data_IF_701425771421
#
_entry.id   IF_701425771421
#
_cell.length_a   1.000
_cell.length_b   1.000
_cell.length_c   1.000
_cell.angle_alpha   90.00
_cell.angle_beta   90.00
_cell.angle_gamma   90.00
#
_symmetry.space_group_name_H-M   'P 1'
#
loop_
_entity.id
_entity.type
_entity.pdbx_description
1 polymer ?
#
# COMPACT_ATOMS: atom_id res chain seq x y z
N UNK A 1 27.63 -15.69 0.51
CA UNK A 1 27.27 -14.26 1.03
C UNK A 1 27.94 -14.40 2.52
N UNK A 2 27.95 -15.38 3.03
CA UNK A 2 28.69 -15.50 4.68
C UNK A 2 30.24 -15.50 4.46
N UNK A 3 30.85 -16.19 3.62
CA UNK A 3 32.03 -16.25 3.51
C UNK A 3 32.50 -14.46 2.88
N UNK A 4 31.83 -14.05 1.98
CA UNK A 4 32.18 -12.57 1.99
C UNK A 4 31.91 -11.73 2.48
N UNK A 5 31.19 -11.57 3.79
CA UNK A 5 30.53 -11.19 4.95
C UNK A 5 32.10 -11.13 5.93
N UNK A 6 32.05 -12.30 6.11
CA UNK A 6 33.70 -12.56 6.84
C UNK A 6 34.93 -11.55 6.36
N UNK A 7 35.12 -11.82 5.70
CA UNK A 7 36.56 -10.98 5.11
C UNK A 7 36.15 -9.46 4.41
N UNK A 8 34.85 -8.67 4.80
CA UNK A 8 34.49 -7.51 4.98
C UNK A 8 34.68 -7.52 6.22
N UNK A 9 34.92 -8.38 7.43
CA UNK A 9 35.00 -7.23 8.78
C UNK A 9 36.33 -8.00 9.16
N UNK A 10 37.16 -9.22 8.69
CA UNK A 10 38.77 -9.53 8.51
C UNK A 10 39.09 -9.42 7.57
N UNK A 11 39.55 -8.59 6.84
CA UNK A 11 40.11 -8.19 5.87
C UNK A 11 41.27 -9.05 5.77
N UNK A 12 42.12 -10.29 5.22
CA UNK A 12 43.34 -10.71 5.22
C UNK A 12 44.22 -9.44 4.89
N UNK A 13 45.31 -9.22 5.86
CA UNK A 13 46.39 -7.90 5.69
C UNK A 13 46.91 -8.36 4.36
N UNK A 14 47.05 -9.37 4.05
CA UNK A 14 47.90 -9.57 2.63
C UNK A 14 47.07 -9.28 1.09
N UNK A 15 45.69 -9.40 1.16
CA UNK A 15 45.09 -9.56 -0.37
C UNK A 15 44.05 -8.28 0.03
N UNK A 16 44.64 -7.14 -0.81
CA UNK A 16 43.63 -6.25 -1.42
C UNK A 16 42.40 -6.51 -2.22
N UNK A 17 41.56 -7.74 -1.43
CA UNK A 17 40.49 -8.34 -2.47
C UNK A 17 39.34 -7.11 -1.35
N UNK A 18 39.01 -5.85 -1.99
CA UNK A 18 37.67 -5.30 -1.75
C UNK A 18 36.49 -6.69 -2.06
N UNK A 19 36.09 -7.04 -0.92
CA UNK A 19 34.66 -7.98 -1.28
C UNK A 19 34.09 -6.80 -2.05
N UNK A 20 33.23 -7.10 -3.09
CA UNK A 20 32.63 -5.73 -3.68
C UNK A 20 31.18 -6.61 -3.54
N UNK A 21 29.73 -6.17 -3.17
CA UNK A 21 28.45 -6.85 -2.67
C UNK A 21 28.02 -6.21 -4.09
N UNK A 22 27.42 -7.36 -5.33
CA UNK A 22 26.92 -6.60 -6.35
C UNK A 22 25.91 -6.21 -5.66
N UNK A 23 25.00 -5.22 -5.96
CA UNK A 23 23.96 -4.42 -6.30
C UNK A 23 22.89 -5.08 -6.76
N UNK A 24 21.86 -5.37 -5.73
CA UNK A 24 20.50 -5.84 -7.13
C UNK A 24 20.10 -4.87 -8.32
N UNK A 25 20.14 -4.90 -9.55
CA UNK A 25 19.03 -4.26 -10.01
C UNK A 25 18.09 -4.99 -10.68
N UNK A 26 16.79 -3.72 -11.14
CA UNK A 26 15.70 -3.83 -11.86
C UNK A 26 15.93 -3.04 -12.84
N UNK A 27 15.84 -3.76 -13.96
CA UNK A 27 16.01 -2.64 -15.52
C UNK A 27 14.61 -3.06 -16.13
N UNK A 28 13.92 -1.59 -16.67
CA UNK A 28 12.81 -1.29 -16.66
C UNK A 28 13.32 -0.94 -18.64
N UNK A 29 12.46 -1.72 -19.94
CA UNK A 29 12.18 -0.90 -20.38
C UNK A 29 10.68 -0.78 -20.79
N UNK A 30 10.37 0.85 -21.01
CA UNK A 30 8.61 0.77 -21.26
C UNK A 30 8.53 1.33 -22.66
N UNK A 31 8.18 0.27 -23.23
CA UNK A 31 7.70 0.72 -25.19
C UNK A 31 6.37 1.40 -25.05
N UNK A 32 6.63 2.61 -26.19
CA UNK A 32 5.24 3.61 -26.21
C UNK A 32 5.00 3.58 -27.76
N UNK A 33 3.73 3.46 -28.35
CA UNK A 33 3.45 3.90 -29.64
C UNK A 33 3.16 5.46 -29.60
N UNK A 34 4.15 5.78 -30.77
CA UNK A 34 4.59 7.18 -30.93
C UNK A 34 3.06 8.12 -31.67
N UNK A 35 2.01 7.08 -32.03
CA UNK A 35 0.87 7.38 -32.43
C UNK A 35 -0.37 7.40 -31.62
N UNK A 36 0.05 6.85 -30.65
CA UNK A 36 -1.42 6.72 -29.53
C UNK A 36 -1.19 7.10 -28.13
N UNK A 37 0.27 6.99 -27.97
CA UNK A 37 0.73 6.95 -26.56
C UNK A 37 0.95 8.35 -26.41
N UNK A 38 0.79 9.19 -25.00
CA UNK A 38 1.06 10.47 -24.64
C UNK A 38 2.33 10.78 -23.57
N UNK A 39 3.49 10.94 -24.39
CA UNK A 39 4.44 10.77 -23.26
C UNK A 39 5.28 11.95 -22.75
N UNK A 40 4.36 12.73 -22.22
CA UNK A 40 4.30 14.22 -22.00
C UNK A 40 5.27 14.11 -20.55
N UNK A 41 4.67 12.79 -19.69
CA UNK A 41 5.27 12.77 -18.27
C UNK A 41 6.60 11.93 -17.93
N UNK A 42 6.72 11.74 -19.51
CA UNK A 42 8.39 11.15 -19.58
C UNK A 42 9.26 11.88 -20.30
N UNK A 43 9.22 13.32 -20.74
CA UNK A 43 9.75 14.34 -21.81
C UNK A 43 10.99 14.04 -20.88
N UNK A 44 11.13 14.54 -19.84
CA UNK A 44 12.36 15.13 -19.50
C UNK A 44 13.17 13.53 -18.96
N UNK A 45 12.83 12.24 -19.43
CA UNK A 45 13.62 11.19 -19.37
C UNK A 45 14.23 10.67 -21.12
N UNK A 46 13.74 11.45 -21.66
CA UNK A 46 14.49 11.08 -23.14
C UNK A 46 15.94 11.31 -23.49
N UNK A 47 16.39 9.93 -23.88
CA UNK A 47 17.85 9.72 -23.83
C UNK A 47 18.19 9.70 -25.22
N UNK A 48 17.26 9.56 -26.02
CA UNK A 48 17.70 9.48 -27.42
C UNK A 48 16.71 10.17 -28.38
N UNK A 49 17.21 11.19 -29.26
CA UNK A 49 16.36 11.99 -29.91
C UNK A 49 16.19 11.47 -31.48
N UNK A 50 16.34 10.25 -31.70
CA UNK A 50 16.09 9.59 -32.90
C UNK A 50 14.94 9.05 -33.16
N UNK A 51 14.09 9.19 -33.80
CA UNK A 51 12.74 9.02 -33.93
C UNK A 51 11.96 7.84 -34.19
N UNK A 52 13.38 6.79 -34.34
CA UNK A 52 12.90 5.54 -34.58
C UNK A 52 12.72 4.69 -33.22
N UNK A 53 13.80 5.70 -32.09
CA UNK A 53 13.65 5.19 -30.80
C UNK A 53 12.36 5.52 -29.71
N UNK A 54 11.09 4.25 -29.56
CA UNK A 54 9.97 4.65 -28.71
C UNK A 54 10.13 3.78 -27.83
N UNK A 55 11.53 3.96 -26.98
CA UNK A 55 11.57 3.08 -25.69
C UNK A 55 12.30 4.06 -24.67
N UNK A 56 11.87 3.77 -23.26
CA UNK A 56 12.16 4.71 -22.00
C UNK A 56 13.27 3.69 -21.29
N UNK A 57 14.55 3.48 -20.70
CA UNK A 57 14.91 3.18 -19.91
C UNK A 57 15.04 3.29 -18.66
N UNK A 58 14.76 2.32 -17.24
CA UNK A 58 15.02 2.88 -16.01
C UNK A 58 15.59 1.58 -15.39
N UNK A 59 16.68 2.20 -14.53
CA UNK A 59 17.36 1.33 -13.67
C UNK A 59 17.01 1.69 -12.45
N UNK A 60 16.48 0.63 -11.80
CA UNK A 60 16.17 0.59 -9.81
C UNK A 60 17.35 -0.23 -9.00
N UNK A 61 18.36 0.50 -8.69
CA UNK A 61 19.59 -0.42 -8.28
C UNK A 61 19.57 0.24 -6.84
N UNK A 62 19.57 -1.17 -5.73
CA UNK A 62 19.86 -1.20 -4.61
C UNK A 62 21.39 -1.60 -4.57
N UNK A 63 22.07 -0.66 -3.86
CA UNK A 63 23.44 -0.59 -3.66
C UNK A 63 23.46 -1.38 -1.75
N UNK A 64 24.57 -1.72 -1.47
CA UNK A 64 24.97 -2.02 0.01
C UNK A 64 25.95 -0.74 -0.25
N UNK A 65 25.97 0.30 0.80
CA UNK A 65 26.81 1.38 1.83
C UNK A 65 27.55 0.21 2.71
N UNK A 66 29.01 -0.53 2.02
CA UNK A 66 29.81 -1.09 2.66
C UNK A 66 30.27 -0.55 3.82
N UNK A 67 30.70 0.86 3.99
CA UNK A 67 31.19 1.40 5.08
C UNK A 67 29.86 1.47 6.34
N UNK A 68 28.46 1.50 5.81
CA UNK A 68 27.99 1.56 6.56
C UNK A 68 27.40 -0.04 7.04
N UNK A 69 27.22 -0.92 6.26
CA UNK A 69 27.24 -2.35 6.67
C UNK A 69 28.33 -2.55 7.67
N UNK A 70 29.71 -2.44 7.37
CA UNK A 70 30.78 -3.11 7.99
C UNK A 70 30.53 -2.20 10.06
N UNK A 71 30.00 -0.62 9.79
CA UNK A 71 29.68 -0.14 11.09
C UNK A 71 28.88 -0.83 11.73
N UNK A 72 27.56 -1.05 11.17
CA UNK A 72 26.53 -1.59 11.46
C UNK A 72 26.73 -3.23 12.02
N UNK A 73 27.90 -3.93 11.32
CA UNK A 73 28.19 -5.14 11.52
C UNK A 73 29.47 -5.40 13.12
N UNK A 74 29.52 -4.13 12.99
CA UNK A 74 30.81 -3.86 14.21
C UNK A 74 29.78 -3.45 15.34
N UNK A 75 28.55 -2.89 15.51
CA UNK A 75 28.06 -2.36 16.58
C UNK A 75 27.34 -3.65 16.95
N UNK A 76 26.55 -4.56 16.11
CA UNK A 76 26.29 -6.12 16.66
C UNK A 76 27.78 -6.98 17.14
N UNK A 77 28.79 -6.93 16.76
CA UNK A 77 29.78 -7.69 16.86
C UNK A 77 30.15 -7.99 18.41
N UNK A 78 30.00 -7.33 19.28
CA UNK A 78 29.99 -7.66 20.16
C UNK A 78 29.72 -8.76 21.03
N UNK A 79 28.54 -8.84 20.53
CA UNK A 79 27.14 -10.30 20.60
C UNK A 79 27.37 -11.65 19.94
N UNK A 80 27.89 -11.17 18.79
CA UNK A 80 28.23 -12.16 17.87
C UNK A 80 29.91 -12.67 17.92
N UNK A 81 30.74 -12.25 17.84
CA UNK A 81 31.88 -12.52 17.80
C UNK A 81 32.30 -14.43 18.31
N UNK A 82 31.73 -14.82 19.56
CA UNK A 82 31.93 -16.06 19.60
C UNK A 82 31.19 -16.90 18.95
N UNK A 83 30.15 -16.95 18.47
CA UNK A 83 29.50 -17.31 17.46
C UNK A 83 29.40 -17.06 16.01
N UNK A 84 30.48 -16.48 15.70
CA UNK A 84 31.18 -16.42 14.03
C UNK A 84 31.87 -16.82 14.38
N UNK A 85 33.09 -16.69 15.09
CA UNK A 85 34.08 -17.55 15.34
C UNK A 85 33.35 -19.28 15.32
N UNK A 86 32.42 -19.78 15.63
CA UNK A 86 32.20 -20.95 15.65
C UNK A 86 31.63 -21.69 14.58
N UNK A 87 31.24 -20.78 13.80
CA UNK A 87 30.40 -21.00 12.39
C UNK A 87 31.52 -21.18 11.48
N UNK A 88 32.38 -20.40 12.02
CA UNK A 88 33.59 -20.17 10.27
C UNK A 88 34.27 -21.04 10.84
N UNK A 89 34.65 -21.60 12.30
CA UNK A 89 35.32 -23.05 12.41
C UNK A 89 34.72 -24.42 12.04
N UNK A 90 33.96 -24.36 11.89
CA UNK A 90 32.66 -25.88 11.57
C UNK A 90 31.89 -25.12 10.45
N UNK A 91 32.15 -24.91 9.05
CA UNK A 91 30.96 -24.93 8.08
C UNK A 91 30.00 -26.05 7.59
N UNK A 92 30.22 -26.78 7.99
CA UNK A 92 29.48 -27.88 7.54
C UNK A 92 28.11 -27.70 9.28
N UNK A 93 28.42 -27.18 10.47
CA UNK A 93 27.17 -27.01 11.21
C UNK A 93 26.53 -25.63 11.21
N UNK A 94 26.78 -25.16 9.84
CA UNK A 94 26.21 -23.92 9.82
C UNK A 94 24.74 -23.78 9.96
N UNK A 95 24.11 -23.89 10.98
CA UNK A 95 22.55 -24.18 10.79
C UNK A 95 21.86 -22.80 12.06
N UNK A 96 23.18 -21.68 12.55
CA UNK A 96 22.62 -20.63 13.64
C UNK A 96 21.64 -19.60 12.86
N UNK A 97 20.52 -19.99 12.76
CA UNK A 97 19.41 -19.27 12.12
C UNK A 97 19.18 -17.66 12.68
N UNK A 98 19.75 -17.61 14.08
CA UNK A 98 19.83 -16.09 14.25
C UNK A 98 20.62 -15.34 14.12
N UNK A 99 22.14 -16.00 13.40
CA UNK A 99 22.92 -15.42 13.04
C UNK A 99 22.74 -14.87 11.59
N UNK A 100 22.19 -15.77 10.76
CA UNK A 100 21.61 -15.21 9.77
C UNK A 100 20.52 -14.36 9.20
N UNK A 101 19.52 -14.69 10.46
CA UNK A 101 18.35 -13.14 10.50
C UNK A 101 19.28 -12.06 10.96
N UNK A 102 20.27 -11.78 11.77
CA UNK A 102 21.03 -10.70 12.34
C UNK A 102 21.90 -10.05 11.20
N UNK A 103 22.71 -10.65 10.53
CA UNK A 103 23.64 -10.57 9.50
C UNK A 103 22.16 -10.07 7.87
N UNK A 104 21.34 -10.36 7.54
CA UNK A 104 20.13 -10.11 6.79
C UNK A 104 19.75 -8.95 7.09
N UNK A 105 19.02 -8.57 8.53
CA UNK A 105 18.96 -7.45 9.25
C UNK A 105 19.89 -6.47 8.71
N UNK A 106 21.03 -6.33 9.01
CA UNK A 106 22.15 -5.45 8.85
C UNK A 106 22.47 -5.12 7.58
N UNK A 107 22.40 -6.15 6.84
CA UNK A 107 22.51 -6.17 5.05
C UNK A 107 21.57 -5.32 4.57
N UNK A 108 19.89 -5.49 5.29
CA UNK A 108 18.62 -4.51 4.76
C UNK A 108 18.98 -3.19 5.40
N UNK A 109 19.17 -2.63 6.51
CA UNK A 109 18.92 -1.25 7.12
C UNK A 109 20.51 -0.88 6.11
N UNK A 110 21.29 -1.37 5.80
CA UNK A 110 22.51 -1.02 4.76
C UNK A 110 22.12 -0.69 3.15
N UNK A 111 20.96 -1.17 3.02
CA UNK A 111 20.75 -0.86 1.53
C UNK A 111 20.45 0.55 1.21
N UNK A 112 21.09 1.53 0.02
CA UNK A 112 20.90 2.54 -0.53
C UNK A 112 20.02 2.22 -1.27
N UNK A 113 18.90 2.97 -2.20
CA UNK A 113 18.48 2.72 -3.34
C UNK A 113 18.61 3.93 -4.51
N UNK A 114 18.93 3.75 -5.69
CA UNK A 114 19.45 4.63 -6.72
C UNK A 114 18.00 3.86 -8.08
N UNK A 115 17.49 5.11 -8.31
CA UNK A 115 17.03 5.32 -9.60
C UNK A 115 17.55 6.17 -10.61
N UNK A 116 17.71 5.78 -11.84
CA UNK A 116 18.22 6.25 -12.60
C UNK A 116 17.27 5.96 -14.31
N UNK A 117 17.65 6.99 -14.88
CA UNK A 117 16.97 7.20 -16.50
C UNK A 117 18.13 6.80 -17.41
N UNK A 118 18.18 6.26 -18.67
CA UNK A 118 19.41 5.43 -19.16
C UNK A 118 19.42 5.10 -20.19
N UNK A 119 20.26 5.27 -20.75
CA UNK A 119 20.09 4.58 -22.55
C UNK A 119 19.83 3.25 -22.64
N UNK A 120 19.95 3.09 -24.12
CA UNK A 120 19.22 1.12 -24.48
C UNK A 120 20.14 0.51 -23.57
N UNK A 121 21.52 0.64 -23.52
CA UNK A 121 22.35 -0.52 -22.83
C UNK A 121 22.09 -0.20 -21.54
N UNK A 122 21.74 0.83 -20.71
CA UNK A 122 21.51 0.80 -18.92
C UNK A 122 22.85 1.15 -18.52
N UNK A 123 23.57 2.27 -19.01
CA UNK A 123 24.80 2.66 -18.71
C UNK A 123 24.50 3.92 -18.21
N UNK A 124 24.28 4.67 -18.84
CA UNK A 124 24.20 6.31 -19.40
C UNK A 124 23.20 6.66 -18.94
N UNK A 125 23.34 7.82 -17.97
CA UNK A 125 21.88 8.38 -17.94
C UNK A 125 22.11 9.38 -15.96
N UNK A 126 21.00 9.83 -15.97
CA UNK A 126 20.48 10.56 -15.02
C UNK A 126 19.90 10.11 -13.68
N UNK A 127 20.21 10.74 -12.75
CA UNK A 127 19.32 10.11 -11.27
C UNK A 127 18.54 10.72 -11.58
N UNK A 128 17.06 9.94 -10.88
CA UNK A 128 15.68 10.78 -10.53
C UNK A 128 15.13 10.37 -9.07
N UNK A 129 14.12 10.82 -8.73
CA UNK A 129 14.01 10.74 -7.49
C UNK A 129 12.96 9.93 -7.55
N UNK A 130 12.96 8.99 -6.41
CA UNK A 130 11.76 8.04 -6.25
C UNK A 130 10.09 8.33 -6.16
N UNK A 131 9.99 9.70 -5.91
CA UNK A 131 8.67 10.36 -5.90
C UNK A 131 8.41 10.67 -7.18
N UNK A 132 9.59 10.85 -8.09
CA UNK A 132 8.75 11.31 -9.47
C UNK A 132 8.59 9.91 -10.15
N UNK A 133 9.87 9.19 -9.79
CA UNK A 133 9.99 7.76 -11.08
C UNK A 133 8.78 7.10 -10.79
N UNK A 134 7.80 7.25 -9.26
CA UNK A 134 6.53 6.27 -8.80
C UNK A 134 5.35 7.05 -9.69
N UNK A 135 5.03 8.38 -9.76
CA UNK A 135 4.44 8.76 -10.99
C UNK A 135 4.33 8.68 -11.76
N UNK A 136 5.44 7.91 -12.49
CA UNK A 136 5.04 7.72 -14.00
C UNK A 136 4.16 6.46 -13.97
N UNK A 137 3.57 6.05 -12.75
CA UNK A 137 2.99 4.53 -13.12
C UNK A 137 1.43 4.77 -12.42
N UNK A 138 0.88 4.20 -12.70
CA UNK A 138 -0.32 4.00 -11.90
C UNK A 138 -0.64 2.56 -11.96
N UNK A 139 -0.44 1.74 -10.70
CA UNK A 139 -0.24 0.68 -10.26
C UNK A 139 -1.24 0.08 -9.23
N UNK A 140 -1.97 -0.93 -9.59
CA UNK A 140 -2.60 -1.80 -9.06
C UNK A 140 -2.28 -3.15 -8.73
N UNK A 141 -2.64 -3.74 -7.43
CA UNK A 141 -2.01 -5.32 -7.18
C UNK A 141 -2.80 -5.45 -6.55
N UNK A 142 -3.57 -7.04 -7.13
CA UNK A 142 -4.19 -8.10 -6.51
C UNK A 142 -3.32 -8.64 -5.49
N UNK A 143 -3.46 -8.93 -4.17
CA UNK A 143 -2.69 -9.81 -3.73
C UNK A 143 -3.42 -11.91 -3.73
N UNK A 144 -2.48 -12.01 -3.70
CA UNK A 144 -2.35 -13.81 -4.42
C UNK A 144 -3.26 -14.21 -2.57
N UNK A 145 -2.86 -13.71 -1.69
CA UNK A 145 -3.35 -13.93 -0.33
C UNK A 145 -5.05 -13.57 -0.34
N UNK A 146 -5.15 -14.74 -0.16
CA UNK A 146 -6.93 -14.38 0.08
C UNK A 146 -7.74 -13.39 1.34
N UNK A 147 -7.83 -12.37 0.58
CA UNK A 147 -8.55 -11.14 1.48
C UNK A 147 -9.81 -11.72 1.99
N UNK A 148 -10.28 -12.76 1.12
CA UNK A 148 -11.86 -13.60 1.16
C UNK A 148 -11.70 -14.92 2.44
N UNK A 149 -10.49 -15.21 2.61
CA UNK A 149 -9.98 -15.94 3.85
C UNK A 149 -9.42 -15.37 5.26
N UNK A 150 -9.74 -14.22 5.56
CA UNK A 150 -9.26 -13.70 7.13
C UNK A 150 -10.79 -13.82 8.02
N UNK A 151 -10.91 -14.26 8.73
CA UNK A 151 -11.25 -14.27 10.21
C UNK A 151 -12.26 -12.95 10.18
N UNK A 152 -11.96 -12.33 9.38
CA UNK A 152 -13.02 -10.91 9.87
C UNK A 152 -14.97 -11.30 9.54
N UNK A 153 -15.31 -10.99 10.50
CA UNK A 153 -16.79 -11.22 10.38
C UNK A 153 -17.74 -10.45 8.95
N UNK A 154 -17.02 -10.18 8.12
CA UNK A 154 -17.54 -9.54 7.21
C UNK A 154 -17.44 -9.96 5.92
N UNK A 155 -16.96 -11.09 5.36
CA UNK A 155 -16.95 -12.00 4.21
C UNK A 155 -18.37 -12.09 3.58
N UNK A 156 -19.50 -12.16 4.32
CA UNK A 156 -21.11 -11.94 3.48
C UNK A 156 -20.90 -10.47 2.49
N UNK A 157 -20.26 -9.85 2.53
CA UNK A 157 -20.67 -8.04 1.66
C UNK A 157 -19.23 -7.56 1.42
N UNK A 158 -18.19 -8.57 0.69
CA UNK A 158 -16.76 -8.11 0.19
C UNK A 158 -17.13 -7.82 -1.49
N UNK A 159 -17.55 -8.36 -1.84
CA UNK A 159 -18.86 -8.33 -3.22
C UNK A 159 -19.56 -7.02 -3.67
N UNK A 160 -20.49 -6.57 -2.21
CA UNK A 160 -21.59 -5.85 -2.56
C UNK A 160 -20.53 -4.16 -2.28
N UNK A 161 -19.20 -4.53 -1.13
CA UNK A 161 -18.54 -3.23 -1.09
C UNK A 161 -17.65 -2.94 -2.30
N UNK A 162 -17.38 -3.50 -2.83
CA UNK A 162 -16.79 -3.33 -4.13
C UNK A 162 -17.53 -2.81 -4.96
N UNK A 163 -18.98 -3.67 -5.92
CA UNK A 163 -19.80 -2.93 -5.99
C UNK A 163 -20.11 -1.61 -5.85
N UNK A 164 -20.31 -1.07 -4.52
CA UNK A 164 -20.23 0.36 -4.48
C UNK A 164 -19.75 1.24 -4.52
N UNK A 165 -17.97 0.71 -4.43
CA UNK A 165 -17.52 1.88 -4.52
C UNK A 165 -16.78 1.66 -6.01
N UNK A 166 -17.25 1.04 -7.24
CA UNK A 166 -17.00 0.98 -8.76
C UNK A 166 -18.23 1.65 -9.12
N UNK A 167 -19.58 1.67 -8.44
CA UNK A 167 -20.53 2.46 -8.74
C UNK A 167 -20.05 4.51 -8.18
N UNK A 168 -19.48 4.40 -7.39
CA UNK A 168 -19.21 5.61 -6.42
C UNK A 168 -17.97 6.51 -7.07
N UNK A 169 -17.52 6.02 -8.66
CA UNK A 169 -16.65 6.47 -9.17
C UNK A 169 -17.46 6.67 -10.97
N UNK A 170 -18.51 6.86 -10.98
CA UNK A 170 -19.36 7.15 -11.95
C UNK A 170 -19.75 8.64 -12.25
N UNK A 171 -20.00 9.37 -12.50
CA UNK A 171 -20.54 10.66 -12.70
C UNK A 171 -21.54 10.78 -12.57
N UNK A 172 -22.53 9.86 -13.19
CA UNK A 172 -24.11 9.99 -12.58
C UNK A 172 -24.14 9.66 -10.89
N UNK A 173 -23.18 8.59 -10.81
CA UNK A 173 -23.31 8.10 -9.25
C UNK A 173 -23.71 9.94 -8.03
N UNK A 174 -22.38 10.32 -8.70
CA UNK A 174 -21.93 11.91 -7.81
C UNK A 174 -23.75 12.74 -7.77
N UNK A 175 -23.97 13.01 -9.04
CA UNK A 175 -24.97 14.15 -9.25
C UNK A 175 -26.50 13.16 -8.29
N UNK A 176 -26.44 12.26 -8.71
CA UNK A 176 -27.02 11.37 -7.60
C UNK A 176 -26.84 11.57 -6.35
N UNK A 177 -26.10 11.75 -6.01
CA UNK A 177 -25.86 11.21 -4.48
C UNK A 177 -25.81 13.18 -3.82
N UNK A 178 -25.87 14.01 -4.41
CA UNK A 178 -25.11 15.29 -4.31
C UNK A 178 -26.37 15.34 -3.34
N UNK A 179 -28.00 15.64 -3.38
CA UNK A 179 -29.11 15.49 -2.71
C UNK A 179 -29.67 15.24 -1.72
N UNK A 180 -28.63 13.47 -1.39
CA UNK A 180 -29.30 12.70 -0.49
C UNK A 180 -29.03 13.02 1.01
N UNK A 181 -27.37 13.88 1.24
CA UNK A 181 -27.23 14.15 2.41
C UNK A 181 -28.43 15.01 2.84
N UNK A 182 -29.05 16.29 2.47
CA UNK A 182 -29.88 16.90 2.92
C UNK A 182 -31.35 15.99 2.89
N UNK A 183 -31.90 15.58 1.96
CA UNK A 183 -33.00 14.59 2.57
C UNK A 183 -32.91 13.54 3.42
N UNK A 184 -31.68 12.81 4.30
CA UNK A 184 -31.79 11.66 5.39
C UNK A 184 -31.73 13.04 6.09
N UNK A 185 -30.64 14.34 6.30
CA UNK A 185 -30.66 15.51 7.53
C UNK A 185 -32.25 16.09 7.79
N UNK A 186 -33.39 16.08 6.95
CA UNK A 186 -34.61 16.39 6.65
C UNK A 186 -35.37 15.53 7.67
N UNK A 187 -34.94 14.17 7.22
CA UNK A 187 -35.85 13.12 7.80
C UNK A 187 -35.16 13.06 9.06
N UNK A 188 -34.27 12.67 9.44
CA UNK A 188 -33.49 12.99 10.62
C UNK A 188 -34.21 13.84 11.87
N UNK A 189 -34.55 15.36 11.23
CA UNK A 189 -35.03 16.15 12.51
C UNK A 189 -36.12 15.82 12.01
N UNK A 190 -37.25 16.02 11.26
CA UNK A 190 -38.36 15.22 11.40
C UNK A 190 -38.90 14.53 12.08
N UNK A 191 -38.01 13.33 12.75
CA UNK A 191 -38.04 12.06 13.72
C UNK A 191 -37.57 12.92 14.70
N UNK A 192 -37.10 13.89 15.24
CA UNK A 192 -36.26 14.47 16.46
C UNK A 192 -35.58 13.73 16.91
N UNK A 193 -34.61 12.99 15.93
CA UNK A 193 -33.97 12.19 16.70
C UNK A 193 -32.72 12.36 17.60
N UNK A 194 -32.34 13.81 16.74
CA UNK A 194 -31.42 14.47 17.72
C UNK A 194 -31.44 14.99 19.75
N UNK A 195 -33.09 15.09 19.28
CA UNK A 195 -33.78 15.51 20.17
C UNK A 195 -33.46 14.32 21.55
N UNK A 196 -34.19 13.16 20.71
CA UNK A 196 -34.26 12.01 21.81
C UNK A 196 -32.72 11.00 21.95
N UNK A 197 -31.81 11.70 21.63
CA UNK A 197 -30.54 11.04 21.99
C UNK A 197 -29.86 12.18 22.67
N UNK A 198 -30.72 13.04 23.06
CA UNK A 198 -29.85 14.17 24.01
C UNK A 198 -30.98 14.21 25.27
N UNK A 199 -32.09 13.75 25.30
CA UNK A 199 -33.09 13.49 26.43
C UNK A 199 -32.72 12.08 27.17
N UNK A 200 -32.22 11.33 26.20
CA UNK A 200 -31.92 9.88 26.95
C UNK A 200 -30.65 9.97 27.57
N UNK A 201 -29.57 10.27 26.67
CA UNK A 201 -28.26 10.32 26.55
C UNK A 201 -27.16 11.11 27.53
N UNK A 202 -27.67 12.44 27.33
CA UNK A 202 -26.62 13.53 27.65
C UNK A 202 -27.46 14.53 29.09
N UNK A 203 -28.76 13.97 29.19
CA UNK A 203 -29.88 14.76 30.08
C UNK A 203 -29.25 13.43 31.23
N UNK A 204 -29.60 12.06 30.77
CA UNK A 204 -28.56 11.42 32.11
C UNK A 204 -27.04 11.64 32.47
N UNK A 205 -26.18 12.45 31.51
CA UNK A 205 -25.22 12.80 32.12
C UNK A 205 -25.08 13.86 33.05
N UNK A 206 -26.10 15.07 33.08
CA UNK A 206 -26.27 16.02 33.44
C UNK A 206 -25.69 16.16 35.12
N UNK A 207 -26.45 15.47 35.97
CA UNK A 207 -26.62 15.07 37.41
C UNK A 207 -25.21 14.41 37.89
N UNK A 208 -24.04 13.43 36.77
CA UNK A 208 -22.94 12.90 36.86
C UNK A 208 -21.91 14.34 36.64
N UNK A 209 -22.34 15.07 35.54
CA UNK A 209 -21.65 15.89 35.13
C UNK A 209 -21.59 17.19 36.02
N UNK A 210 -23.03 17.41 36.71
CA UNK A 210 -22.67 18.66 37.85
C UNK A 210 -21.93 18.56 39.21
N UNK A 211 -21.78 17.19 39.61
CA UNK A 211 -21.07 16.66 40.35
C UNK A 211 -19.43 16.57 40.31
N UNK A 212 -18.83 16.93 39.06
CA UNK A 212 -17.75 17.11 38.30
C UNK A 212 -17.73 18.27 38.41
N UNK A 213 -18.09 19.09 38.36
CA UNK A 213 -18.29 20.53 37.80
C UNK A 213 -18.23 21.44 39.20
N UNK A 214 -18.47 21.11 40.59
CA UNK A 214 -18.86 21.28 41.60
C UNK A 214 -17.04 21.38 41.94
N UNK A 215 -16.17 20.20 41.70
CA UNK A 215 -15.03 20.06 41.84
C UNK A 215 -13.63 20.77 41.02
N UNK A 216 -14.10 21.28 40.14
CA UNK A 216 -13.55 22.01 39.00
C UNK A 216 -13.14 23.38 38.32
N UNK A 217 -14.32 24.25 39.38
CA UNK A 217 -13.99 25.67 39.54
C UNK A 217 -15.18 26.17 39.10
N UNK A 218 -16.40 25.45 38.89
CA UNK A 218 -17.91 26.11 38.01
C UNK A 218 -18.02 26.35 36.77
N UNK A 219 -17.26 25.92 36.13
CA UNK A 219 -17.08 26.23 34.62
C UNK A 219 -18.35 25.08 33.93
N UNK A 220 -19.29 24.97 33.53
CA UNK A 220 -19.89 24.80 32.95
C UNK A 220 -19.99 24.40 31.42
N UNK A 221 -19.23 23.01 30.60
CA UNK A 221 -19.46 23.23 29.39
C UNK A 221 -20.36 22.22 29.07
N UNK A 222 -21.14 23.13 27.85
CA UNK A 222 -22.71 22.07 27.66
C UNK A 222 -21.89 21.38 26.27
N UNK A 223 -22.27 19.98 26.51
CA UNK A 223 -22.23 19.25 25.47
C UNK A 223 -23.15 19.08 24.42
N UNK A 224 -23.24 19.71 23.10
CA UNK A 224 -23.94 19.58 21.99
C UNK A 224 -23.96 19.01 21.22
N UNK A 225 -24.82 18.22 20.60
CA UNK A 225 -24.93 17.63 19.48
C UNK A 225 -25.01 17.58 18.06
N UNK A 226 -24.47 17.75 17.43
CA UNK A 226 -24.41 17.80 15.48
C UNK A 226 -24.31 17.03 15.00
N UNK A 227 -25.19 16.52 14.15
CA UNK A 227 -25.64 15.54 12.95
C UNK A 227 -24.85 16.28 11.74
N UNK A 228 -24.08 15.81 11.15
CA UNK A 228 -23.95 15.68 9.86
C UNK A 228 -23.42 14.61 8.96
N UNK A 229 -24.08 14.84 8.13
CA UNK A 229 -23.78 13.67 7.01
C UNK A 229 -22.88 13.79 5.42
N UNK A 230 -21.86 13.89 5.29
CA UNK A 230 -20.88 13.69 4.66
C UNK A 230 -21.24 12.56 3.37
N UNK A 231 -20.56 12.67 2.49
CA UNK A 231 -20.70 12.00 1.13
C UNK A 231 -20.23 10.70 1.61
N UNK A 232 -18.76 10.83 2.30
CA UNK A 232 -17.98 9.72 3.11
C UNK A 232 -18.82 8.56 4.50
N UNK A 233 -19.85 9.59 4.66
CA UNK A 233 -20.59 8.89 6.03
C UNK A 233 -21.93 8.49 5.07
N UNK A 234 -22.26 8.62 4.09
CA UNK A 234 -23.10 7.99 3.11
C UNK A 234 -22.94 6.61 2.45
N UNK A 235 -21.45 7.09 1.35
CA UNK A 235 -20.99 5.90 0.89
C UNK A 235 -20.99 4.34 1.68
N UNK A 236 -20.47 4.84 3.10
CA UNK A 236 -20.25 3.83 4.22
C UNK A 236 -21.64 3.28 4.70
N UNK A 237 -22.23 4.59 4.53
CA UNK A 237 -23.94 3.72 5.24
C UNK A 237 -24.31 2.78 3.77
N UNK A 238 -24.41 3.22 2.28
CA UNK A 238 -24.35 2.30 1.07
C UNK A 238 -23.77 1.09 1.20
N UNK A 239 -22.58 1.42 1.63
CA UNK A 239 -21.65 -0.31 1.65
C UNK A 239 -22.86 -1.59 2.76
N UNK A 240 -23.21 -0.98 3.96
CA UNK A 240 -23.07 -1.84 5.31
C UNK A 240 -24.65 -2.04 4.77
N UNK A 241 -25.34 -1.42 3.74
CA UNK A 241 -26.69 -1.67 3.27
C UNK A 241 -27.15 -2.58 2.29
N UNK A 242 -25.87 -2.32 1.52
CA UNK A 242 -26.13 -3.57 -0.12
C UNK A 242 -25.47 -4.53 0.38
N UNK A 243 -26.55 -5.73 -0.23
CA UNK A 243 -26.06 -6.98 -0.24
C UNK A 243 -26.06 -7.70 -1.58
N UNK A 244 -25.16 -8.03 -2.38
CA UNK A 244 -25.35 -8.94 -3.70
C UNK A 244 -25.73 -9.87 -3.42
N UNK A 245 -26.88 -10.70 -4.58
CA UNK A 245 -27.22 -12.17 -4.16
C UNK A 245 -26.54 -12.45 -5.68
N UNK A 246 -26.67 -13.88 -5.82
CA UNK A 246 -27.09 -14.70 -6.88
C UNK A 246 -28.14 -15.82 -7.05
N UNK A 247 -28.65 -15.45 -7.96
CA UNK A 247 -29.91 -16.03 -8.72
C UNK A 247 -29.43 -17.40 -9.02
N UNK A 248 -29.75 -18.57 -8.68
CA UNK A 248 -30.09 -19.61 -9.10
C UNK A 248 -31.13 -20.22 -9.22
N UNK A 249 -31.77 -20.95 -10.34
CA UNK A 249 -32.89 -21.23 -10.20
C UNK A 249 -33.94 -21.14 -9.95
N UNK A 250 -34.49 -19.60 -9.83
CA UNK A 250 -35.09 -19.16 -9.35
C UNK A 250 -35.41 -18.51 -8.09
N UNK A 251 -33.58 -19.05 -7.01
CA UNK A 251 -33.47 -18.80 -5.68
C UNK A 251 -32.60 -17.99 -5.59
N UNK A 252 -32.75 -16.83 -4.49
CA UNK A 252 -31.66 -15.89 -4.47
C UNK A 252 -30.22 -16.31 -3.08
N UNK A 253 -29.46 -16.43 -3.52
CA UNK A 253 -28.55 -17.12 -2.42
C UNK A 253 -27.46 -16.19 -2.29
N UNK A 254 -27.03 -15.74 -0.90
CA UNK A 254 -26.09 -15.30 -0.65
C UNK A 254 -24.29 -15.06 -1.34
N UNK A 255 -24.03 -13.78 -1.24
CA UNK A 255 -22.30 -13.71 -1.17
C UNK A 255 -21.66 -14.85 -0.81
N UNK A 256 -22.10 -15.02 0.43
CA UNK A 256 -20.97 -16.29 1.20
C UNK A 256 -21.45 -17.72 0.34
N UNK A 257 -22.55 -18.21 -0.33
CA UNK A 257 -22.80 -19.22 -0.67
C UNK A 257 -22.30 -19.46 -2.04
N UNK A 258 -21.16 -18.51 -2.63
CA UNK A 258 -20.46 -19.36 -3.56
C UNK A 258 -18.87 -19.41 -3.75
N UNK A 259 -18.78 -20.98 -3.94
CA UNK A 259 -17.22 -21.49 -3.94
C UNK A 259 -16.25 -20.34 -4.07
N UNK A 260 -15.39 -20.58 -3.42
CA UNK A 260 -14.20 -19.11 -2.87
C UNK A 260 -13.46 -18.90 -4.39
N UNK A 261 -13.38 -20.05 -5.75
CA UNK A 261 -12.91 -19.77 -6.98
C UNK A 261 -13.51 -19.34 -7.64
N UNK A 262 -14.92 -19.24 -7.56
CA UNK A 262 -16.02 -18.19 -8.47
C UNK A 262 -15.70 -16.85 -7.70
N UNK A 263 -16.12 -16.57 -6.08
CA UNK A 263 -16.11 -15.79 -5.65
C UNK A 263 -14.43 -14.69 -5.81
N UNK A 264 -13.54 -15.15 -6.11
CA UNK A 264 -12.30 -14.75 -6.44
C UNK A 264 -12.29 -14.31 -7.75
N UNK A 265 -13.15 -15.41 -9.06
CA UNK A 265 -12.61 -14.47 -10.35
C UNK A 265 -14.02 -13.23 -10.48
N UNK A 266 -14.65 -13.04 -9.99
CA UNK A 266 -15.30 -12.03 -9.92
C UNK A 266 -14.58 -10.94 -9.20
N UNK A 267 -14.29 -11.34 -7.90
CA UNK A 267 -13.09 -10.16 -7.21
C UNK A 267 -12.02 -9.56 -7.72
N UNK A 268 -11.33 -10.16 -8.79
CA UNK A 268 -10.19 -10.10 -9.45
C UNK A 268 -10.76 -9.06 -10.75
N UNK A 269 -12.25 -9.85 -11.21
CA UNK A 269 -12.92 -9.05 -12.19
C UNK A 269 -13.10 -7.53 -11.99
N UNK A 270 -13.83 -7.64 -10.80
CA UNK A 270 -14.22 -6.21 -10.53
C UNK A 270 -13.04 -4.79 -9.99
N UNK A 271 -11.66 -5.79 -9.36
CA UNK A 271 -10.69 -4.57 -9.63
C UNK A 271 -9.83 -4.52 -10.77
N UNK A 272 -10.05 -5.34 -11.73
CA UNK A 272 -9.90 -4.95 -13.31
C UNK A 272 -10.93 -3.50 -13.56
N UNK A 273 -11.92 -3.77 -13.44
CA UNK A 273 -13.02 -2.76 -13.69
C UNK A 273 -12.93 -1.12 -13.06
N UNK A 274 -12.55 -1.67 -11.74
CA UNK A 274 -12.12 -0.09 -11.12
C UNK A 274 -11.15 0.11 -11.44
N UNK A 275 -10.47 -0.80 -11.93
CA UNK A 275 -8.74 -0.23 -12.48
C UNK A 275 -9.05 0.53 -13.70
N UNK A 276 -9.67 -0.30 -14.86
CA UNK A 276 -10.09 0.44 -15.97
C UNK A 276 -10.31 2.00 -15.73
N UNK A 277 -10.64 1.90 -14.64
CA UNK A 277 -12.03 3.33 -14.51
C UNK A 277 -10.89 4.39 -14.17
N UNK A 278 -9.82 3.79 -13.55
CA UNK A 278 -8.59 4.78 -13.09
C UNK A 278 -7.31 5.04 -14.80
N UNK A 279 -7.73 4.53 -15.31
CA UNK A 279 -6.47 4.45 -16.31
C UNK A 279 -6.08 5.79 -17.01
N UNK A 280 -4.93 6.55 -16.82
CA UNK A 280 -4.72 7.36 -16.82
C UNK A 280 -3.50 7.53 -18.23
N UNK A 281 -3.88 8.27 -19.39
CA UNK A 281 -3.15 7.86 -20.79
C UNK A 281 -1.75 8.40 -20.73
N UNK A 282 -1.18 9.50 -19.35
CA UNK A 282 -0.27 10.16 -19.34
C UNK A 282 1.24 9.06 -18.54
N UNK A 283 0.48 7.78 -18.00
CA UNK A 283 0.92 6.75 -17.48
C UNK A 283 1.22 5.25 -17.52
N UNK A 284 2.24 4.66 -17.22
CA UNK A 284 1.93 3.19 -17.04
C UNK A 284 1.41 2.90 -16.48
N UNK A 285 0.26 1.98 -16.84
CA UNK A 285 -0.59 1.63 -15.97
C UNK A 285 -0.58 -0.19 -16.12
N UNK A 286 -0.06 -0.50 -14.82
CA UNK A 286 -0.09 -2.02 -14.56
C UNK A 286 -1.01 -2.53 -13.85
N UNK A 287 -1.13 -3.61 -14.29
CA UNK A 287 -2.20 -4.28 -12.85
C UNK A 287 -1.46 -5.34 -12.92
N UNK A 288 -1.50 -6.18 -11.86
CA UNK A 288 -0.75 -7.10 -11.50
C UNK A 288 -1.46 -8.18 -10.01
#
# INVERSE_FOLDING_TARGET
IISNIHNLIFPNTDEKNEVIIEPIKLKFQIDYDVTNDDIRNFADYIMDLDPSSSSFYFVYEYNVDNSLFRKNLINHYDKLEHRIRKILSDPENNNDKNIKKIILKVYFESLSETIRFTDSNFENGGKIDRKDFIKLFNFQKIMAGRTLDDTSTDRSKILSKNIVDIASKDENWAKTIESLPDTILEAIENKNIEQIIKSTSIDSLKETMSSILMTNGGQTNEIIINMDITEDSLKSLLKNITSAQYMLDDHYLNESSQGLGYSNLIYMHLQLEKFNKTIDPLLVNLFV
#
